data_IF_438482132682
#
_entry.id   IF_438482132682
#
_cell.length_a   1.000
_cell.length_b   1.000
_cell.length_c   1.000
_cell.angle_alpha   90.00
_cell.angle_beta   90.00
_cell.angle_gamma   90.00
#
_symmetry.space_group_name_H-M   'P 1'
#
loop_
_entity.id
_entity.type
_entity.pdbx_description
1 polymer ?
#
# COMPACT_ATOMS: atom_id res chain seq x y z
N UNK A 1 9.09 -10.95 -24.68
CA UNK A 1 7.05 -11.65 -24.47
C UNK A 1 7.15 -11.57 -22.86
N UNK A 2 6.52 -10.88 -22.21
CA UNK A 2 6.41 -10.63 -21.24
C UNK A 2 5.35 -11.83 -20.63
N UNK A 3 6.08 -12.53 -19.93
CA UNK A 3 5.57 -13.79 -19.22
C UNK A 3 4.72 -13.94 -18.48
N UNK A 4 3.38 -12.97 -18.27
CA UNK A 4 2.97 -12.25 -17.24
C UNK A 4 0.83 -12.75 -17.68
N UNK A 5 0.29 -12.89 -16.40
CA UNK A 5 -1.41 -13.12 -16.64
C UNK A 5 -1.80 -11.73 -17.04
N UNK A 6 -2.47 -11.93 -18.12
CA UNK A 6 -3.30 -10.25 -18.98
C UNK A 6 -4.54 -9.93 -17.59
N UNK A 7 -4.26 -8.62 -18.11
CA UNK A 7 -5.33 -8.19 -17.46
C UNK A 7 -6.39 -7.85 -18.37
N UNK A 8 -7.38 -8.44 -17.22
CA UNK A 8 -8.80 -8.92 -18.11
C UNK A 8 -9.89 -7.64 -17.33
N UNK A 9 -11.06 -8.17 -19.09
CA UNK A 9 -12.17 -7.14 -18.86
C UNK A 9 -13.09 -6.99 -17.45
N UNK A 10 -12.83 -8.01 -17.22
CA UNK A 10 -13.78 -8.52 -16.23
C UNK A 10 -12.88 -7.82 -14.93
N UNK A 11 -13.58 -6.90 -14.15
CA UNK A 11 -12.95 -5.89 -12.97
C UNK A 11 -12.55 -7.10 -11.61
N UNK A 12 -14.12 -7.85 -11.27
CA UNK A 12 -14.11 -8.69 -10.39
C UNK A 12 -12.78 -9.45 -10.51
N UNK A 13 -12.45 -10.12 -11.62
CA UNK A 13 -11.37 -11.53 -11.92
C UNK A 13 -9.54 -10.71 -11.24
N UNK A 14 -10.30 -9.66 -11.67
CA UNK A 14 -8.53 -8.50 -11.85
C UNK A 14 -8.69 -8.78 -10.25
N UNK A 15 -9.34 -7.93 -9.67
CA UNK A 15 -9.44 -7.87 -8.02
C UNK A 15 -9.32 -9.09 -7.15
N UNK A 16 -9.82 -10.25 -7.23
CA UNK A 16 -9.75 -11.51 -6.85
C UNK A 16 -7.88 -11.31 -7.15
N UNK A 17 -7.22 -11.63 -7.85
CA UNK A 17 -5.79 -12.13 -8.74
C UNK A 17 -5.25 -11.08 -7.36
N UNK A 18 -5.50 -9.25 -7.40
CA UNK A 18 -4.70 -8.64 -6.75
C UNK A 18 -4.53 -8.92 -5.08
N UNK A 19 -6.28 -8.83 -4.77
CA UNK A 19 -6.35 -9.22 -3.53
C UNK A 19 -5.52 -10.17 -2.95
N UNK A 20 -5.88 -11.71 -3.48
CA UNK A 20 -4.96 -12.69 -2.90
C UNK A 20 -3.62 -12.42 -2.65
N UNK A 21 -2.54 -12.08 -3.89
CA UNK A 21 -1.38 -11.31 -3.39
C UNK A 21 -1.02 -10.51 -2.39
N UNK A 22 -2.02 -9.84 -2.52
CA UNK A 22 -1.77 -8.69 -1.30
C UNK A 22 -2.52 -9.15 0.22
N UNK A 23 -2.74 -10.06 0.34
CA UNK A 23 -3.40 -10.77 1.79
C UNK A 23 -2.28 -10.79 2.60
N UNK A 24 -2.17 -9.84 3.52
CA UNK A 24 -1.38 -9.56 4.93
C UNK A 24 -0.76 -8.53 4.50
N UNK A 25 -0.97 -7.46 3.79
CA UNK A 25 -0.08 -6.37 3.35
C UNK A 25 -1.34 -5.42 3.63
N UNK A 26 -1.62 -4.40 5.23
CA UNK A 26 -2.06 -3.57 5.16
C UNK A 26 -2.53 -2.13 4.68
N UNK A 27 -0.90 -1.94 4.12
CA UNK A 27 -0.22 -0.60 3.38
C UNK A 27 -0.47 -0.42 1.99
N UNK A 28 -1.39 -1.74 1.75
CA UNK A 28 -1.94 -2.10 0.45
C UNK A 28 -3.07 -1.62 0.16
N UNK A 29 -3.90 -0.72 -0.03
CA UNK A 29 -5.06 -0.10 -0.71
C UNK A 29 -6.07 -0.68 -1.93
N UNK A 30 -6.69 -1.13 -1.59
CA UNK A 30 -7.46 -1.71 -2.87
C UNK A 30 -8.66 -1.22 -2.97
N UNK A 31 -9.49 0.19 -3.30
CA UNK A 31 -10.35 1.04 -3.24
C UNK A 31 -10.96 1.01 -4.62
N UNK A 32 -12.78 0.65 -4.09
CA UNK A 32 -13.52 0.48 -5.21
C UNK A 32 -13.91 1.86 -5.72
N UNK A 33 -13.97 1.87 -6.97
CA UNK A 33 -14.80 3.15 -7.21
C UNK A 33 -15.65 3.45 -8.13
N UNK A 34 -16.47 4.14 -8.81
CA UNK A 34 -17.74 4.37 -9.53
C UNK A 34 -17.25 5.40 -10.23
N UNK A 35 -16.83 5.28 -11.66
CA UNK A 35 -17.04 6.47 -12.83
C UNK A 35 -18.12 6.74 -13.72
N UNK A 36 -17.96 7.60 -14.09
CA UNK A 36 -19.17 8.19 -15.01
C UNK A 36 -20.35 8.65 -14.52
N UNK A 37 -21.52 8.94 -15.43
CA UNK A 37 -22.84 10.07 -15.28
C UNK A 37 -23.47 8.34 -14.23
N UNK A 38 -23.97 8.71 -13.02
CA UNK A 38 -24.96 8.13 -12.16
C UNK A 38 -23.62 6.69 -11.46
N UNK A 39 -22.28 6.89 -11.85
CA UNK A 39 -21.46 5.97 -11.35
C UNK A 39 -21.67 4.63 -12.39
N UNK A 40 -21.81 4.74 -13.35
CA UNK A 40 -22.26 3.48 -14.39
C UNK A 40 -21.35 3.12 -14.81
N UNK A 41 -19.57 3.29 -14.24
CA UNK A 41 -18.73 2.27 -14.57
C UNK A 41 -17.88 1.91 -13.74
N UNK A 42 -17.76 0.68 -13.52
CA UNK A 42 -16.99 0.00 -11.79
C UNK A 42 -15.29 0.25 -12.10
N UNK A 43 -14.77 0.82 -11.10
CA UNK A 43 -13.66 1.04 -11.31
C UNK A 43 -12.20 0.26 -9.78
N UNK A 44 -11.39 0.13 -9.97
CA UNK A 44 -10.31 -0.29 -8.69
C UNK A 44 -9.01 0.17 -8.55
N UNK A 45 -9.09 1.06 -7.87
CA UNK A 45 -8.19 1.96 -7.39
C UNK A 45 -6.59 1.28 -6.42
N UNK A 46 -5.51 0.55 -6.93
CA UNK A 46 -4.61 -0.06 -6.23
C UNK A 46 -3.51 0.73 -6.13
N UNK A 47 -3.36 0.88 -4.73
CA UNK A 47 -1.50 2.02 -4.22
C UNK A 47 -1.56 1.60 -2.78
N UNK A 48 0.07 1.76 -2.76
CA UNK A 48 0.58 1.81 -1.42
C UNK A 48 0.24 2.79 -0.48
N UNK A 49 0.01 3.09 0.61
CA UNK A 49 -0.63 3.85 1.12
C UNK A 49 0.95 4.88 1.73
N UNK A 50 0.33 5.90 1.45
CA UNK A 50 2.02 7.05 2.19
C UNK A 50 2.63 7.21 0.86
N UNK A 51 2.41 6.24 -0.34
CA UNK A 51 3.14 6.59 -1.38
C UNK A 51 2.78 8.11 -2.05
N UNK A 52 1.38 7.87 -1.97
CA UNK A 52 0.77 9.00 -2.98
C UNK A 52 0.07 9.57 -1.62
N UNK A 53 0.67 11.08 -1.47
CA UNK A 53 0.08 12.15 -0.71
C UNK A 53 -1.28 12.33 -0.86
N UNK A 54 -2.15 11.85 0.43
CA UNK A 54 -3.51 11.85 0.46
C UNK A 54 -3.98 12.89 -0.42
N UNK A 55 -3.47 14.52 -0.34
CA UNK A 55 -4.01 15.53 -0.89
C UNK A 55 -4.03 15.10 -2.26
N UNK A 56 -3.26 14.94 -3.39
CA UNK A 56 -2.76 14.61 -4.63
C UNK A 56 -3.83 12.87 -4.95
N UNK A 57 -3.81 12.51 -4.06
CA UNK A 57 -4.47 11.21 -4.57
C UNK A 57 -6.31 11.57 -4.47
N UNK A 58 -6.61 12.15 -3.55
CA UNK A 58 -8.33 12.87 -3.10
C UNK A 58 -8.33 14.20 -4.21
N UNK A 59 -7.52 14.80 -4.23
CA UNK A 59 -7.71 16.43 -4.97
C UNK A 59 -7.67 16.35 -5.87
N UNK A 60 -6.31 15.65 -6.32
CA UNK A 60 -5.87 16.39 -8.15
C UNK A 60 -5.95 14.88 -8.84
N UNK A 61 -5.61 13.77 -8.54
CA UNK A 61 -6.03 12.92 -9.58
C UNK A 61 -7.11 12.19 -9.27
N UNK A 62 -8.06 11.55 -8.31
CA UNK A 62 -9.02 11.05 -8.43
C UNK A 62 -10.10 11.66 -8.38
N UNK A 63 -9.94 13.17 -7.92
CA UNK A 63 -10.92 14.14 -7.56
C UNK A 63 -11.42 14.73 -8.84
N UNK A 64 -10.39 15.01 -9.80
CA UNK A 64 -10.52 15.40 -11.28
C UNK A 64 -10.94 14.70 -11.96
N UNK A 65 -10.23 13.23 -11.78
CA UNK A 65 -11.24 12.20 -12.38
C UNK A 65 -12.56 11.93 -12.21
N UNK A 66 -12.75 11.96 -11.19
CA UNK A 66 -14.25 12.02 -10.73
C UNK A 66 -15.36 13.46 -11.63
N UNK A 67 -14.22 14.48 -11.11
CA UNK A 67 -15.20 15.99 -12.39
C UNK A 67 -15.30 15.53 -13.51
N UNK A 68 -14.27 15.37 -14.08
CA UNK A 68 -13.90 15.26 -15.81
C UNK A 68 -15.01 14.11 -16.22
N UNK A 69 -15.12 12.84 -14.94
CA UNK A 69 -16.04 11.63 -15.72
C UNK A 69 -17.62 11.71 -15.13
N UNK A 70 -17.78 12.89 -14.13
CA UNK A 70 -19.33 12.90 -13.84
C UNK A 70 -20.80 12.96 -14.64
N UNK A 71 -20.32 13.65 -15.68
CA UNK A 71 -21.34 13.45 -16.93
C UNK A 71 -21.13 12.60 -17.70
N UNK A 72 -20.41 11.87 -18.11
CA UNK A 72 -19.93 11.18 -19.11
C UNK A 72 -21.01 9.80 -19.36
N UNK A 73 -21.54 9.17 -20.21
CA UNK A 73 -22.56 7.85 -20.54
C UNK A 73 -20.60 7.08 -20.53
N UNK A 74 -21.27 5.36 -20.30
CA UNK A 74 -19.64 4.24 -20.12
C UNK A 74 -19.37 4.47 -21.47
N UNK A 75 -19.76 5.12 -22.99
CA UNK A 75 -18.72 5.18 -23.84
C UNK A 75 -17.71 6.06 -24.00
N UNK A 76 -18.30 7.13 -23.69
CA UNK A 76 -17.10 8.71 -23.27
C UNK A 76 -16.58 8.28 -21.94
N UNK A 77 -16.64 7.61 -20.92
CA UNK A 77 -15.56 6.85 -19.72
C UNK A 77 -14.34 6.25 -20.91
N UNK A 78 -14.88 5.08 -21.45
CA UNK A 78 -13.76 4.10 -21.98
C UNK A 78 -13.17 4.55 -22.76
N UNK A 79 -13.84 5.65 -23.99
CA UNK A 79 -12.96 6.05 -25.29
C UNK A 79 -12.16 7.32 -23.84
N UNK A 80 -12.19 7.75 -22.65
CA UNK A 80 -11.29 8.64 -22.38
C UNK A 80 -10.15 7.60 -22.04
N UNK A 81 -10.62 6.66 -21.10
CA UNK A 81 -9.84 5.30 -20.57
C UNK A 81 -8.84 5.03 -21.88
N UNK A 82 -9.13 5.01 -23.18
CA UNK A 82 -8.30 4.39 -23.98
C UNK A 82 -7.05 5.72 -24.39
N UNK A 83 -7.72 6.73 -24.95
CA UNK A 83 -6.79 8.09 -25.40
C UNK A 83 -6.06 8.30 -24.04
N UNK A 84 -5.85 7.67 -22.39
CA UNK A 84 -5.03 8.48 -21.70
C UNK A 84 -5.75 9.56 -21.24
N UNK A 85 -7.01 10.07 -21.81
CA UNK A 85 -7.20 11.80 -21.72
C UNK A 85 -8.24 11.62 -19.95
N UNK A 86 -8.16 10.93 -18.99
CA UNK A 86 -8.72 11.16 -17.66
C UNK A 86 -7.51 12.52 -16.78
N UNK A 87 -7.23 13.49 -17.23
CA UNK A 87 -7.00 14.74 -17.00
C UNK A 87 -5.38 14.42 -16.05
N UNK A 88 -5.02 12.83 -16.14
CA UNK A 88 -3.64 12.77 -15.80
C UNK A 88 -2.62 13.09 -16.90
N UNK A 89 -1.56 13.73 -16.00
CA UNK A 89 -0.20 14.07 -16.66
C UNK A 89 0.70 12.70 -17.99
N UNK A 90 0.45 11.44 -16.62
CA UNK A 90 1.32 10.66 -17.24
C UNK A 90 1.06 8.92 -16.90
N UNK A 91 -0.57 8.84 -17.47
CA UNK A 91 -1.23 7.58 -17.52
C UNK A 91 -0.49 6.56 -18.38
N UNK A 92 0.13 5.72 -18.04
CA UNK A 92 1.04 4.58 -19.10
C UNK A 92 0.10 2.96 -18.98
N UNK A 93 -0.67 2.63 -19.92
CA UNK A 93 -1.23 1.16 -20.55
C UNK A 93 -0.16 0.52 -19.48
N UNK A 94 -0.79 -0.67 -19.29
CA UNK A 94 -0.24 -2.04 -18.97
C UNK A 94 -0.92 -3.00 -19.42
N UNK A 95 -0.16 -4.19 -19.68
CA UNK A 95 -0.65 -5.73 -20.18
C UNK A 95 -1.13 -6.51 -19.18
N UNK A 96 -0.57 -6.72 -18.39
CA UNK A 96 -0.60 -7.68 -17.39
C UNK A 96 -0.20 -7.20 -16.04
N UNK A 97 -1.12 -8.40 -15.26
CA UNK A 97 -1.33 -7.88 -13.82
C UNK A 97 0.04 -7.52 -12.96
N UNK A 98 1.25 -8.26 -13.60
CA UNK A 98 2.42 -8.55 -13.04
C UNK A 98 3.09 -6.87 -13.04
N UNK A 99 2.86 -6.25 -14.45
CA UNK A 99 3.38 -5.27 -14.55
C UNK A 99 2.74 -4.55 -13.72
N UNK A 100 1.25 -3.81 -13.60
CA UNK A 100 0.46 -3.69 -12.61
C UNK A 100 0.76 -3.76 -10.93
N UNK A 101 1.37 -4.66 -10.86
CA UNK A 101 1.79 -4.70 -9.34
C UNK A 101 3.22 -4.01 -9.03
N UNK A 102 4.43 -4.67 -10.19
CA UNK A 102 5.30 -4.05 -9.89
C UNK A 102 5.03 -2.72 -10.19
N UNK A 103 4.33 -1.96 -11.03
CA UNK A 103 3.72 -0.08 -10.78
C UNK A 103 3.28 0.33 -9.78
N UNK A 104 2.53 -0.72 -9.00
CA UNK A 104 1.82 -0.29 -7.23
C UNK A 104 3.31 -0.09 -6.31
N UNK A 105 4.01 -1.30 -6.28
CA UNK A 105 5.11 -1.50 -5.64
C UNK A 105 6.43 -0.65 -5.45
N UNK A 106 6.17 -0.04 -6.97
CA UNK A 106 7.51 1.30 -7.25
C UNK A 106 6.61 2.75 -6.78
N UNK A 107 5.37 2.62 -6.34
CA UNK A 107 4.19 3.66 -5.75
C UNK A 107 3.90 4.53 -6.81
N UNK A 108 3.20 3.76 -7.45
CA UNK A 108 2.00 4.58 -8.41
C UNK A 108 0.78 3.81 -8.38
N UNK A 109 0.12 4.53 -8.53
CA UNK A 109 -1.41 4.50 -8.84
C UNK A 109 -1.90 3.83 -10.01
N UNK A 110 -2.37 2.36 -9.69
CA UNK A 110 -2.63 1.40 -10.40
C UNK A 110 -4.59 1.50 -10.61
N UNK A 111 -4.99 1.97 -11.76
CA UNK A 111 -6.41 2.13 -12.17
C UNK A 111 -7.05 1.21 -12.82
N UNK A 112 -7.51 -0.14 -12.48
CA UNK A 112 -8.41 -1.02 -13.21
C UNK A 112 -9.96 -0.41 -13.53
N UNK A 113 -10.48 -0.83 -14.98
CA UNK A 113 -12.08 -0.16 -15.20
C UNK A 113 -12.65 -1.43 -15.48
N UNK A 114 -13.54 -1.49 -14.83
CA UNK A 114 -14.31 -2.75 -15.80
C UNK A 114 -14.93 -2.61 -17.97
N UNK A 115 -14.29 -3.47 -18.26
CA UNK A 115 -14.47 -3.45 -19.73
C UNK A 115 -13.55 -3.11 -20.50
N UNK A 116 -12.27 -2.88 -19.56
CA UNK A 116 -10.83 -2.24 -20.20
C UNK A 116 -10.11 -3.28 -19.89
N UNK A 117 -9.24 -4.08 -21.16
CA UNK A 117 -8.22 -4.81 -20.47
C UNK A 117 -6.95 -4.36 -20.73
N UNK A 118 -6.85 -3.65 -19.96
CA UNK A 118 -5.23 -2.92 -19.62
C UNK A 118 -5.67 -2.07 -17.99
N UNK A 119 -4.52 -2.39 -17.48
CA UNK A 119 -4.61 -1.35 -16.55
C UNK A 119 -3.67 0.14 -16.57
N UNK A 120 -3.86 0.80 -16.03
CA UNK A 120 -3.59 2.06 -16.13
C UNK A 120 -2.59 2.78 -15.12
N UNK A 121 -1.32 2.71 -15.29
CA UNK A 121 -0.24 3.39 -14.35
C UNK A 121 -0.50 5.18 -14.19
N UNK A 122 -0.81 5.23 -13.16
CA UNK A 122 -0.70 6.52 -13.58
C UNK A 122 0.44 6.99 -12.27
N UNK A 123 1.22 8.34 -12.88
CA UNK A 123 2.05 8.12 -12.13
C UNK A 123 1.89 9.09 -10.43
N UNK A 124 2.28 8.89 -9.67
CA UNK A 124 2.17 9.87 -8.32
C UNK A 124 3.40 9.58 -8.00
N UNK A 125 4.50 10.86 -8.12
CA UNK A 125 6.08 10.82 -7.63
C UNK A 125 5.79 11.00 -6.13
N UNK A 126 5.58 10.31 -5.23
CA UNK A 126 6.09 10.78 -3.95
C UNK A 126 6.55 9.31 -2.95
N UNK A 127 7.44 8.25 -2.75
CA UNK A 127 7.81 8.06 -1.45
C UNK A 127 8.37 9.14 -0.80
N UNK A 128 8.22 9.55 0.58
CA UNK A 128 8.63 10.73 1.54
C UNK A 128 9.67 10.68 1.46
N UNK A 129 9.74 12.13 0.42
CA UNK A 129 11.63 11.75 0.50
C UNK A 129 12.23 13.26 0.91
N UNK A 130 11.35 13.88 1.67
CA UNK A 130 11.93 15.40 2.02
C UNK A 130 11.59 15.51 3.55
N UNK A 131 11.28 14.87 4.07
CA UNK A 131 10.23 15.56 5.66
C UNK A 131 11.46 13.97 6.52
N UNK A 132 12.34 13.23 5.97
CA UNK A 132 12.76 12.52 6.68
C UNK A 132 13.66 12.88 7.65
N UNK A 133 13.99 12.65 8.63
CA UNK A 133 15.48 13.45 9.14
C UNK A 133 16.44 12.64 9.16
N UNK A 134 17.84 13.27 9.10
CA UNK A 134 18.73 12.26 8.96
C UNK A 134 18.85 11.44 10.60
N UNK A 135 19.57 10.57 10.32
CA UNK A 135 20.10 9.79 11.51
C UNK A 135 20.76 10.80 12.65
N UNK A 136 20.98 10.84 13.62
CA UNK A 136 21.66 11.48 14.08
C UNK A 136 22.71 10.21 15.53
N UNK A 137 21.98 9.72 15.38
CA UNK A 137 22.86 8.73 16.22
C UNK A 137 23.92 7.17 15.15
N UNK A 138 23.54 7.08 14.11
CA UNK A 138 23.93 6.18 13.42
C UNK A 138 23.87 6.56 12.00
N UNK A 139 25.37 7.55 11.68
CA UNK A 139 25.54 7.70 10.19
C UNK A 139 26.27 6.74 9.85
N UNK A 140 25.71 6.12 8.55
CA UNK A 140 26.19 5.42 7.34
C UNK A 140 27.17 6.10 6.75
N UNK A 141 28.12 6.18 6.48
CA UNK A 141 29.41 7.21 5.74
C UNK A 141 29.39 6.61 4.10
N UNK A 142 28.71 5.73 3.55
CA UNK A 142 27.84 5.13 2.78
C UNK A 142 26.95 4.62 3.07
N UNK A 143 25.34 5.02 2.08
CA UNK A 143 24.39 4.06 2.13
C UNK A 143 23.30 5.26 2.19
N UNK A 144 21.74 4.96 2.47
CA UNK A 144 20.52 5.91 2.62
C UNK A 144 20.85 6.31 4.26
N UNK A 145 20.94 7.76 4.37
CA UNK A 145 20.44 8.59 5.60
C UNK A 145 18.99 8.50 5.83
N UNK A 146 18.40 8.20 5.50
CA UNK A 146 16.63 7.98 5.77
C UNK A 146 16.31 6.79 6.96
N UNK A 147 16.25 8.27 8.49
CA UNK A 147 15.69 7.34 9.54
C UNK A 147 14.49 7.13 9.89
N UNK A 148 13.97 6.49 10.52
CA UNK A 148 12.58 6.42 11.31
C UNK A 148 12.13 7.73 11.66
N UNK A 149 10.53 7.80 11.27
CA UNK A 149 10.31 9.11 12.20
C UNK A 149 9.31 8.66 13.07
N UNK A 150 8.61 9.75 13.61
CA UNK A 150 7.53 9.10 14.62
C UNK A 150 5.98 8.70 13.67
N UNK A 151 5.78 8.63 12.66
CA UNK A 151 4.99 8.29 11.96
C UNK A 151 5.01 7.01 11.06
N UNK A 152 4.48 5.80 11.86
CA UNK A 152 4.43 4.47 11.34
C UNK A 152 4.16 4.34 9.93
N UNK A 153 3.04 5.25 9.81
CA UNK A 153 2.60 4.94 8.05
C UNK A 153 4.26 5.55 7.35
N UNK A 154 4.60 6.37 7.40
CA UNK A 154 6.29 6.71 6.85
C UNK A 154 6.94 5.62 7.24
N UNK A 155 7.15 5.21 8.30
CA UNK A 155 8.40 4.48 8.12
C UNK A 155 8.09 3.17 7.24
N UNK A 156 6.87 2.62 7.36
CA UNK A 156 5.99 1.46 6.30
C UNK A 156 6.48 1.83 5.22
N UNK A 157 6.24 3.29 4.82
CA UNK A 157 6.34 3.22 3.20
C UNK A 157 8.07 3.28 3.03
N UNK A 158 8.64 4.03 3.75
CA UNK A 158 10.08 3.73 3.48
C UNK A 158 10.77 2.42 3.36
N UNK A 159 10.18 1.12 4.68
CA UNK A 159 10.54 -0.02 4.06
C UNK A 159 9.88 -0.19 3.14
N UNK A 160 8.78 0.09 2.39
CA UNK A 160 8.09 -0.71 1.11
C UNK A 160 8.76 -0.31 0.06
N UNK A 161 9.57 1.13 -0.02
CA UNK A 161 10.76 2.01 -0.67
C UNK A 161 11.44 0.83 -1.24
N UNK A 162 11.91 0.10 -0.42
CA UNK A 162 13.06 -0.40 -0.30
C UNK A 162 13.09 -2.04 -0.87
N UNK A 163 12.18 -2.43 -0.17
CA UNK A 163 11.39 -4.23 -0.44
C UNK A 163 9.93 -4.26 -0.96
N UNK A 164 10.18 -4.03 -2.58
CA UNK A 164 9.02 -4.04 -3.51
C UNK A 164 8.31 -5.66 -3.68
N UNK A 165 8.16 -5.81 -3.13
CA UNK A 165 7.22 -7.24 -3.07
C UNK A 165 6.03 -7.40 -1.93
N UNK A 166 5.42 -7.96 -2.43
CA UNK A 166 4.21 -8.73 -1.92
C UNK A 166 4.06 -10.19 -0.70
N UNK A 167 5.68 -10.22 -1.02
CA UNK A 167 6.19 -11.24 0.18
C UNK A 167 6.19 -10.67 1.69
N UNK A 168 6.99 -9.80 1.61
CA UNK A 168 6.75 -8.61 2.72
C UNK A 168 5.19 -8.43 3.09
N UNK A 169 5.08 -8.92 4.87
CA UNK A 169 3.63 -8.63 5.14
C UNK A 169 3.53 -7.56 6.12
N UNK A 170 2.58 -6.66 6.23
CA UNK A 170 2.49 -5.47 6.99
C UNK A 170 1.25 -5.60 7.78
N UNK A 171 1.36 -5.96 8.75
CA UNK A 171 0.39 -6.02 9.75
C UNK A 171 0.29 -5.23 10.87
N UNK A 172 -1.16 -4.42 10.71
CA UNK A 172 -1.60 -3.73 11.74
C UNK A 172 -2.20 -4.33 13.04
N UNK A 173 -1.70 -4.19 14.20
CA UNK A 173 -1.67 -4.02 15.77
C UNK A 173 -2.21 -3.05 16.05
N UNK A 174 -3.09 -3.26 17.88
CA UNK A 174 -3.44 -2.20 18.65
C UNK A 174 -3.17 -2.60 19.73
N UNK A 175 -2.21 -1.83 20.87
CA UNK A 175 -1.88 -1.94 22.13
C UNK A 175 -2.24 -0.95 23.02
N UNK A 176 -2.35 -1.30 24.35
CA UNK A 176 -2.89 -0.28 25.43
C UNK A 176 -4.43 0.00 25.25
N UNK A 177 -5.14 -0.52 26.62
CA UNK A 177 -6.43 -0.47 26.58
C UNK A 177 -6.77 0.91 26.50
N UNK A 178 -5.89 2.30 26.87
CA UNK A 178 -6.85 3.21 27.02
C UNK A 178 -5.55 4.04 25.66
N UNK A 179 -4.56 4.24 25.33
CA UNK A 179 -3.78 5.20 24.59
C UNK A 179 -4.07 4.18 22.82
N UNK A 180 -4.59 2.91 22.53
CA UNK A 180 -4.70 2.11 21.78
C UNK A 180 -3.63 2.53 20.88
N UNK A 181 -2.69 2.39 21.06
CA UNK A 181 -1.21 2.66 20.41
C UNK A 181 -1.39 1.61 19.00
N UNK A 182 -1.17 2.12 17.87
CA UNK A 182 -0.96 1.28 16.52
C UNK A 182 0.75 0.99 16.89
N UNK A 183 0.27 -0.27 16.37
CA UNK A 183 1.45 -0.72 16.06
C UNK A 183 1.72 -1.92 14.81
N UNK A 184 2.50 -1.54 13.71
CA UNK A 184 2.89 -2.49 12.65
C UNK A 184 3.83 -3.03 13.06
N UNK A 185 3.58 -4.71 12.80
CA UNK A 185 4.91 -5.66 12.36
C UNK A 185 5.30 -6.09 10.93
N UNK A 186 6.44 -5.87 10.81
CA UNK A 186 6.77 -6.05 9.57
C UNK A 186 7.55 -7.26 9.21
N UNK A 187 7.37 -8.47 8.21
CA UNK A 187 7.87 -9.37 8.20
C UNK A 187 7.90 -10.14 6.85
N UNK A 188 9.25 -10.61 6.58
CA UNK A 188 8.95 -11.42 5.21
C UNK A 188 8.31 -12.95 5.10
N UNK A 189 7.05 -13.13 4.53
CA UNK A 189 6.21 -14.60 4.91
C UNK A 189 7.11 -15.56 4.14
N UNK A 190 8.31 -15.47 3.58
CA UNK A 190 8.86 -17.12 3.52
C UNK A 190 10.25 -16.80 4.49
N UNK A 191 10.67 -15.93 5.35
CA UNK A 191 11.67 -16.16 6.04
C UNK A 191 11.01 -16.68 7.83
N UNK A 192 9.99 -16.10 8.24
CA UNK A 192 9.29 -15.43 9.26
C UNK A 192 8.64 -17.46 10.04
N UNK A 193 9.76 -17.66 10.88
CA UNK A 193 9.12 -18.89 11.33
C UNK A 193 7.43 -18.73 12.11
N UNK A 194 6.63 -19.59 12.04
CA UNK A 194 5.35 -19.11 11.71
C UNK A 194 5.36 -19.12 13.57
N UNK A 195 5.71 -19.71 14.31
CA UNK A 195 5.83 -20.10 15.83
C UNK A 195 5.78 -18.94 16.68
N UNK A 196 6.89 -18.13 15.85
CA UNK A 196 7.54 -17.18 16.80
C UNK A 196 6.79 -16.01 16.17
N UNK A 197 6.09 -15.76 15.16
CA UNK A 197 5.07 -15.00 14.37
C UNK A 197 4.05 -14.92 15.41
N UNK A 198 3.39 -16.10 15.87
CA UNK A 198 2.59 -16.40 16.88
C UNK A 198 2.47 -15.99 18.19
N UNK A 199 3.47 -15.90 18.62
CA UNK A 199 3.75 -15.77 20.31
C UNK A 199 3.86 -14.12 20.03
N UNK A 200 4.83 -13.28 19.06
CA UNK A 200 4.78 -12.04 18.89
C UNK A 200 3.32 -11.44 19.34
N UNK A 201 2.56 -11.71 18.27
CA UNK A 201 1.25 -11.66 18.48
C UNK A 201 0.76 -11.58 19.56
N UNK A 202 0.76 -13.18 20.33
CA UNK A 202 -0.17 -13.44 21.95
C UNK A 202 0.58 -12.41 22.75
N UNK A 203 1.66 -12.24 22.79
CA UNK A 203 2.49 -11.06 23.60
C UNK A 203 1.65 -10.20 23.65
N UNK A 204 1.61 -9.60 22.74
CA UNK A 204 1.17 -8.21 22.24
C UNK A 204 -0.45 -8.21 22.77
N UNK A 205 -1.23 -9.31 22.87
CA UNK A 205 -2.52 -9.08 23.02
C UNK A 205 -2.88 -9.67 24.66
N UNK A 206 -1.81 -10.42 25.08
CA UNK A 206 -1.87 -10.84 26.26
C UNK A 206 -1.90 -9.59 27.09
N UNK A 207 -0.82 -8.67 26.72
CA UNK A 207 -0.47 -7.59 28.07
C UNK A 207 -1.73 -6.30 27.92
N UNK A 208 -2.39 -6.46 28.79
CA UNK A 208 -3.42 -5.60 29.72
C UNK A 208 -2.97 -4.51 30.15
N UNK A 209 -2.16 -3.53 29.60
CA UNK A 209 -1.34 -2.20 30.19
C UNK A 209 -2.45 -1.10 29.69
N UNK A 210 -1.72 0.13 30.40
CA UNK A 210 -2.94 1.28 30.21
C UNK A 210 -2.69 2.16 28.90
N UNK A 211 -1.46 1.85 28.04
CA UNK A 211 -0.88 2.60 27.50
C UNK A 211 0.63 2.26 27.12
N UNK A 212 1.29 2.57 25.62
CA UNK A 212 2.40 1.93 25.12
C UNK A 212 2.89 3.20 24.75
N UNK A 213 3.84 3.96 25.25
CA UNK A 213 4.79 5.34 25.45
C UNK A 213 5.65 5.19 24.55
N UNK A 214 6.07 3.94 24.48
CA UNK A 214 7.51 3.55 23.89
C UNK A 214 7.82 2.43 23.51
N UNK A 215 8.72 2.79 22.61
CA UNK A 215 9.17 1.29 22.15
C UNK A 215 10.21 0.19 23.33
N UNK A 216 10.59 0.71 24.10
CA UNK A 216 11.43 -0.28 25.77
C UNK A 216 9.82 -1.06 26.06
N UNK A 217 8.92 -0.14 26.10
CA UNK A 217 7.25 -1.49 26.55
C UNK A 217 7.32 -2.85 25.90
N UNK A 218 7.49 -2.75 24.71
CA UNK A 218 7.42 -3.92 23.29
C UNK A 218 8.97 -4.49 23.55
N UNK A 219 9.27 -3.75 23.77
CA UNK A 219 10.97 -4.60 23.76
C UNK A 219 10.81 -5.63 25.12
N UNK A 220 10.20 -4.97 26.30
CA UNK A 220 10.05 -5.78 27.06
C UNK A 220 9.10 -7.28 27.08
N UNK A 221 7.96 -6.65 26.30
CA UNK A 221 6.76 -7.81 26.20
C UNK A 221 7.85 -8.28 25.25
N UNK A 222 8.49 -8.03 24.31
CA UNK A 222 9.07 -9.44 23.50
C UNK A 222 10.30 -10.37 23.80
N UNK A 223 10.98 -9.53 25.00
CA UNK A 223 12.14 -10.30 25.57
C UNK A 223 11.55 -11.74 26.63
N UNK A 224 10.59 -11.26 26.98
CA UNK A 224 10.05 -12.50 27.92
C UNK A 224 9.44 -13.79 27.22
N UNK A 225 9.38 -13.66 25.94
CA UNK A 225 9.52 -14.28 24.81
C UNK A 225 10.81 -15.27 24.45
N UNK A 226 11.75 -14.60 24.69
CA UNK A 226 12.46 -15.01 23.60
C UNK A 226 13.56 -15.45 24.84
N UNK A 227 13.33 -15.32 26.27
CA UNK A 227 13.95 -15.85 27.49
C UNK A 227 13.47 -17.16 27.80
N UNK A 228 12.15 -17.09 27.40
CA UNK A 228 11.40 -18.86 27.89
C UNK A 228 12.13 -20.29 26.75
N UNK A 229 13.25 -19.88 26.05
CA UNK A 229 13.44 -21.24 25.17
C UNK A 229 15.11 -21.16 25.25
N UNK A 230 15.92 -21.07 26.63
CA UNK A 230 16.84 -21.13 26.89
C UNK A 230 17.31 -22.41 27.97
#
# INVERSE_FOLDING_TARGET
MTDGTPVTKNLEENEVWFRSRCEGCSDIKLQPMRLGKDGSVSALAIYVENTVPNLILEESVLGRMFIDMAGKDPKEVYQAVEANSLGLSEAQPLQTREEGMNAMLAGNLLLLVEGYDKGLKIGSKGYPARSVANTDTEKVLRGSNEGFTESVKTNTALIRKRIRSTDMKVEELTAGVRSNTRLVLVYMKELVYPEVLEQIRRGIDQFVIDGVLDSGIIEQLTEEIGRAHV
#
